data_IF_732985045074
#
_entry.id   IF_732985045074
#
_cell.length_a   1.000
_cell.length_b   1.000
_cell.length_c   1.000
_cell.angle_alpha   90.00
_cell.angle_beta   90.00
_cell.angle_gamma   90.00
#
_symmetry.space_group_name_H-M   'P 1'
#
loop_
_entity.id
_entity.type
_entity.pdbx_description
1 polymer ?
#
# COMPACT_ATOMS: atom_id res chain seq x y z
N UNK A 1 12.69 -19.18 -3.85
CA UNK A 1 11.74 -20.55 -4.09
C UNK A 1 11.53 -20.07 -5.41
N UNK A 2 11.79 -21.53 -5.85
CA UNK A 2 11.16 -22.11 -7.62
C UNK A 2 10.27 -23.05 -7.60
N UNK A 3 9.34 -21.99 -8.37
CA UNK A 3 7.52 -22.76 -8.45
C UNK A 3 7.50 -23.10 -9.81
N UNK A 4 8.48 -22.76 -10.64
CA UNK A 4 8.94 -23.28 -12.32
C UNK A 4 9.03 -24.00 -12.49
N UNK A 5 9.24 -24.84 -13.34
CA UNK A 5 9.18 -25.93 -13.98
C UNK A 5 10.64 -25.65 -14.67
N UNK A 6 11.08 -24.61 -14.72
CA UNK A 6 12.64 -24.19 -15.33
C UNK A 6 13.28 -24.41 -14.05
N UNK A 7 14.44 -24.92 -14.80
CA UNK A 7 15.68 -25.59 -13.80
C UNK A 7 16.40 -23.96 -13.41
N UNK A 8 16.28 -22.83 -12.80
CA UNK A 8 16.97 -21.60 -13.03
C UNK A 8 18.26 -21.65 -12.73
N UNK A 9 19.18 -21.10 -13.30
CA UNK A 9 20.68 -21.34 -13.90
C UNK A 9 21.38 -20.96 -12.34
N UNK A 10 22.82 -21.45 -11.71
CA UNK A 10 23.45 -21.17 -10.56
C UNK A 10 23.70 -19.46 -10.44
N UNK A 11 23.86 -18.49 -11.31
CA UNK A 11 23.95 -17.09 -11.27
C UNK A 11 22.44 -16.04 -11.14
N UNK A 12 21.42 -17.36 -11.48
CA UNK A 12 20.41 -16.66 -11.74
C UNK A 12 19.88 -16.95 -10.10
N UNK A 13 19.93 -18.14 -9.71
CA UNK A 13 19.33 -18.51 -7.73
C UNK A 13 20.27 -17.58 -7.55
N UNK A 14 21.61 -17.11 -7.53
CA UNK A 14 22.74 -16.59 -6.34
C UNK A 14 22.11 -15.22 -6.51
N UNK A 15 21.74 -14.63 -8.02
CA UNK A 15 21.21 -12.94 -7.78
C UNK A 15 19.58 -12.97 -6.96
N UNK A 16 19.01 -13.83 -7.52
CA UNK A 16 17.63 -13.81 -7.09
C UNK A 16 17.62 -13.77 -5.49
N UNK A 17 18.44 -14.74 -5.05
CA UNK A 17 18.46 -14.97 -3.35
C UNK A 17 18.67 -13.44 -2.63
N UNK A 18 19.65 -12.62 -3.93
CA UNK A 18 20.38 -11.07 -2.79
C UNK A 18 18.66 -10.46 -2.42
N UNK A 19 17.44 -11.18 -3.06
CA UNK A 19 16.21 -10.45 -2.34
C UNK A 19 16.03 -9.11 -3.65
N UNK A 20 14.64 -8.68 -3.62
CA UNK A 20 13.92 -7.57 -3.98
C UNK A 20 14.39 -6.59 -3.77
N UNK A 21 15.31 -6.11 -2.58
CA UNK A 21 15.92 -4.83 -2.40
C UNK A 21 17.07 -5.10 -2.52
N UNK A 22 17.97 -5.72 -3.07
CA UNK A 22 18.80 -5.52 -3.23
C UNK A 22 19.35 -4.20 -4.58
N UNK A 23 19.89 -3.39 -4.50
CA UNK A 23 20.65 -2.53 -5.92
C UNK A 23 21.58 -2.88 -6.30
N UNK A 24 21.51 -3.78 -7.30
CA UNK A 24 22.76 -3.65 -8.60
C UNK A 24 23.63 -1.90 -8.43
N UNK A 25 24.80 -2.31 -8.42
CA UNK A 25 25.93 -1.17 -8.57
C UNK A 25 25.80 -0.40 -10.00
N UNK A 26 25.53 1.01 -9.67
CA UNK A 26 25.37 1.77 -11.80
C UNK A 26 26.74 2.24 -11.62
N UNK A 27 26.97 2.17 -13.45
CA UNK A 27 28.05 3.11 -13.61
C UNK A 27 28.03 4.71 -13.45
N UNK A 28 26.91 5.23 -13.42
CA UNK A 28 26.03 6.64 -13.46
C UNK A 28 25.20 6.74 -12.72
N UNK A 29 25.15 7.46 -11.28
CA UNK A 29 24.45 7.59 -10.42
C UNK A 29 23.96 8.77 -11.75
N UNK A 30 22.15 8.69 -11.44
CA UNK A 30 21.21 9.15 -11.61
C UNK A 30 21.13 10.34 -10.62
N UNK A 31 22.04 11.06 -11.29
CA UNK A 31 22.63 12.79 -10.06
C UNK A 31 21.80 13.63 -10.51
N UNK A 32 20.66 13.72 -11.93
CA UNK A 32 19.82 15.07 -12.29
C UNK A 32 19.07 14.40 -11.78
N UNK A 33 18.40 13.28 -10.76
CA UNK A 33 17.43 12.71 -10.57
C UNK A 33 17.29 13.13 -8.86
N UNK A 34 18.33 12.75 -8.73
CA UNK A 34 18.51 13.44 -6.68
C UNK A 34 18.84 14.72 -6.84
N UNK A 35 19.42 15.76 -7.78
CA UNK A 35 19.42 17.28 -7.93
C UNK A 35 17.80 17.19 -7.69
N UNK A 36 16.80 17.12 -8.84
CA UNK A 36 15.44 17.54 -8.83
C UNK A 36 14.52 16.93 -8.07
N UNK A 37 15.14 16.16 -7.13
CA UNK A 37 14.39 15.80 -5.77
C UNK A 37 15.07 16.24 -4.83
N UNK A 38 15.36 16.98 -4.29
CA UNK A 38 15.93 17.46 -3.38
C UNK A 38 15.60 19.15 -3.58
N UNK A 39 16.26 19.48 -4.79
CA UNK A 39 15.81 21.02 -5.37
C UNK A 39 13.99 21.13 -5.10
N UNK A 40 13.51 19.88 -5.45
CA UNK A 40 11.55 19.97 -5.13
C UNK A 40 11.16 19.86 -3.65
N UNK A 41 12.28 19.22 -2.49
CA UNK A 41 11.99 18.87 -1.27
C UNK A 41 12.36 20.21 -0.85
N UNK A 42 12.98 21.70 -0.92
CA UNK A 42 13.88 21.80 -0.32
C UNK A 42 13.06 23.21 -0.93
N UNK A 43 12.36 23.43 -1.73
CA UNK A 43 11.95 24.99 -2.79
C UNK A 43 10.77 25.40 -1.90
N UNK A 44 10.57 24.55 -0.67
CA UNK A 44 9.76 25.80 0.10
C UNK A 44 9.91 26.57 1.30
N UNK A 45 11.27 25.81 1.65
CA UNK A 45 11.99 26.46 2.79
C UNK A 45 13.06 27.36 2.54
N UNK A 46 13.55 28.22 3.52
CA UNK A 46 14.21 29.59 3.84
C UNK A 46 15.18 29.26 3.09
N UNK A 47 16.13 30.23 2.29
CA UNK A 47 16.81 30.44 1.56
C UNK A 47 18.47 29.84 2.07
N UNK A 48 18.19 30.38 3.45
CA UNK A 48 19.39 29.47 4.16
C UNK A 48 19.88 28.32 4.53
N UNK A 49 18.13 27.60 4.68
CA UNK A 49 18.11 26.18 5.00
C UNK A 49 18.83 25.43 3.28
N UNK A 50 17.76 26.07 2.74
CA UNK A 50 18.41 25.42 1.11
C UNK A 50 19.66 25.34 1.00
N UNK A 51 20.36 26.70 1.16
CA UNK A 51 21.75 26.91 0.78
C UNK A 51 22.57 26.06 1.60
N UNK A 52 21.85 25.64 2.86
CA UNK A 52 22.86 24.61 3.73
C UNK A 52 22.96 23.34 3.52
N UNK A 53 21.56 22.80 2.56
CA UNK A 53 21.93 21.18 2.21
C UNK A 53 22.14 21.57 0.82
N UNK A 54 21.99 22.00 -0.08
CA UNK A 54 23.01 22.18 -1.04
C UNK A 54 24.36 21.86 -1.03
N UNK A 55 24.57 22.82 -0.34
CA UNK A 55 26.22 22.91 0.38
C UNK A 55 27.08 21.34 0.85
N UNK A 56 25.94 20.83 1.98
CA UNK A 56 25.99 19.30 2.62
C UNK A 56 25.90 18.53 1.23
N UNK A 57 24.48 18.68 0.26
CA UNK A 57 24.64 17.63 -0.91
C UNK A 57 25.79 17.78 -1.93
N UNK A 58 26.11 18.79 -2.38
CA UNK A 58 27.49 18.69 -3.09
C UNK A 58 28.81 18.33 -2.66
N UNK A 59 28.54 18.43 -0.73
CA UNK A 59 30.30 17.46 -0.51
C UNK A 59 29.96 15.38 -0.82
N UNK A 60 28.48 15.52 -0.09
CA UNK A 60 27.71 14.13 -0.59
C UNK A 60 28.17 13.22 -2.20
N UNK A 61 27.75 14.46 -3.05
CA UNK A 61 27.68 14.05 -4.51
C UNK A 61 29.40 13.85 -5.04
N UNK A 62 30.47 14.61 -4.23
CA UNK A 62 31.61 14.67 -4.51
C UNK A 62 32.40 13.54 -3.99
N UNK A 63 31.69 13.05 -2.96
CA UNK A 63 32.49 11.65 -2.07
C UNK A 63 31.56 10.43 -3.12
N UNK A 64 30.32 10.73 -3.34
CA UNK A 64 29.87 9.54 -4.42
C UNK A 64 30.47 9.21 -5.29
N UNK A 65 30.99 10.07 -6.35
CA UNK A 65 31.62 10.26 -7.53
C UNK A 65 32.61 9.67 -7.28
N UNK A 66 33.30 9.49 -6.56
CA UNK A 66 35.17 8.74 -6.00
C UNK A 66 35.11 7.30 -5.91
N UNK A 67 33.87 7.23 -4.72
CA UNK A 67 33.82 5.38 -4.58
C UNK A 67 32.85 4.70 -5.01
N UNK A 68 32.08 4.60 -6.36
CA UNK A 68 31.64 4.08 -7.48
C UNK A 68 32.16 2.40 -7.89
N UNK A 69 31.97 1.50 -7.14
CA UNK A 69 32.59 0.18 -8.02
C UNK A 69 31.96 0.23 -9.37
N UNK A 70 32.26 -0.18 -10.20
CA UNK A 70 31.93 -0.68 -11.93
C UNK A 70 30.81 -1.41 -11.48
N UNK A 71 30.11 -1.46 -12.72
CA UNK A 71 28.27 -1.87 -12.56
C UNK A 71 28.57 -3.62 -12.66
N UNK A 72 27.81 -4.32 -12.35
CA UNK A 72 27.97 -6.00 -12.27
C UNK A 72 27.23 -5.95 -13.27
N UNK A 73 27.96 -5.34 -14.34
CA UNK A 73 27.82 -6.13 -15.83
C UNK A 73 26.70 -7.34 -16.25
N UNK A 74 27.52 -8.26 -15.76
CA UNK A 74 27.02 -10.26 -15.37
C UNK A 74 25.67 -10.27 -14.92
N UNK A 75 25.33 -9.68 -13.85
CA UNK A 75 24.37 -9.37 -12.78
C UNK A 75 22.51 -8.60 -13.65
N UNK A 76 23.33 -7.66 -14.30
CA UNK A 76 22.48 -6.93 -15.53
C UNK A 76 22.13 -8.09 -16.74
N UNK A 77 23.31 -8.66 -16.92
CA UNK A 77 22.60 -9.47 -18.25
C UNK A 77 22.01 -10.90 -17.62
N UNK A 78 22.02 -11.30 -16.72
CA UNK A 78 21.00 -12.28 -16.01
C UNK A 78 20.03 -11.94 -15.32
N UNK A 79 19.48 -10.12 -15.11
CA UNK A 79 18.38 -9.91 -15.04
C UNK A 79 17.48 -9.82 -16.28
N UNK A 80 18.21 -9.12 -17.04
CA UNK A 80 17.85 -8.72 -18.64
C UNK A 80 17.28 -9.79 -19.46
N UNK A 81 17.63 -10.86 -18.70
CA UNK A 81 17.63 -12.42 -19.54
C UNK A 81 16.29 -13.07 -18.75
N UNK A 82 16.26 -13.01 -16.89
CA UNK A 82 14.90 -13.46 -15.98
C UNK A 82 13.34 -12.51 -17.00
N UNK A 83 14.02 -11.16 -17.16
CA UNK A 83 13.23 -10.02 -17.57
C UNK A 83 12.06 -10.49 -19.12
N UNK A 84 13.43 -10.84 -19.58
CA UNK A 84 12.83 -11.46 -20.97
C UNK A 84 11.94 -12.90 -21.01
N UNK A 85 12.29 -13.36 -20.26
CA UNK A 85 11.51 -14.49 -19.99
C UNK A 85 10.20 -15.05 -19.90
N UNK A 86 9.45 -15.26 -20.73
CA UNK A 86 8.14 -14.83 -20.96
C UNK A 86 7.16 -16.32 -20.48
N UNK A 87 8.35 -17.22 -19.81
CA UNK A 87 7.21 -17.94 -19.28
C UNK A 87 7.13 -18.32 -17.73
N UNK A 88 7.92 -17.51 -17.37
CA UNK A 88 8.21 -17.41 -15.51
C UNK A 88 8.00 -15.72 -15.26
N UNK A 89 7.65 -15.69 -14.08
CA UNK A 89 7.07 -14.55 -13.25
C UNK A 89 7.76 -14.38 -12.14
N UNK A 90 8.68 -13.48 -11.67
CA UNK A 90 9.38 -12.84 -10.58
C UNK A 90 8.79 -12.39 -9.76
N UNK A 91 8.36 -12.83 -8.42
CA UNK A 91 7.43 -12.26 -7.22
C UNK A 91 8.07 -12.30 -6.03
N UNK A 92 7.53 -11.30 -5.58
CA UNK A 92 7.91 -11.10 -3.75
C UNK A 92 7.36 -12.47 -3.29
N UNK A 93 7.38 -13.44 -1.82
CA UNK A 93 6.28 -13.95 -1.26
C UNK A 93 5.66 -13.10 -0.31
N UNK A 94 4.39 -13.82 0.14
CA UNK A 94 3.57 -13.02 0.72
C UNK A 94 4.16 -12.41 2.65
N UNK A 95 5.13 -14.00 2.92
CA UNK A 95 5.90 -13.66 4.20
C UNK A 95 7.31 -14.09 4.01
N UNK A 96 7.93 -13.67 4.81
CA UNK A 96 9.83 -14.12 4.95
C UNK A 96 10.62 -13.61 3.77
N UNK A 97 10.34 -12.33 2.76
CA UNK A 97 10.69 -11.30 1.93
C UNK A 97 11.66 -12.40 0.58
N UNK A 98 11.14 -13.72 0.88
CA UNK A 98 11.68 -14.54 -0.17
C UNK A 98 11.20 -13.96 -1.88
N UNK A 99 12.28 -13.87 -2.87
CA UNK A 99 12.08 -14.02 -4.20
C UNK A 99 11.15 -15.47 -4.37
N UNK A 100 10.24 -15.14 -5.10
CA UNK A 100 9.79 -16.86 -5.87
C UNK A 100 9.70 -16.57 -7.58
N UNK A 101 10.20 -17.52 -8.08
CA UNK A 101 10.32 -17.49 -9.33
C UNK A 101 8.97 -19.15 -9.92
N UNK A 102 7.79 -17.99 -10.43
CA UNK A 102 6.71 -19.28 -10.71
C UNK A 102 6.45 -19.19 -12.46
N UNK A 103 5.83 -20.66 -12.87
CA UNK A 103 5.50 -20.32 -14.17
C UNK A 103 4.25 -19.13 -14.51
N UNK A 104 3.91 -18.45 -15.25
CA UNK A 104 3.11 -17.13 -15.43
C UNK A 104 2.20 -17.96 -15.97
N UNK A 105 1.87 -19.13 -16.69
CA UNK A 105 0.76 -19.33 -17.09
C UNK A 105 -0.12 -19.82 -15.88
N UNK A 106 0.44 -20.78 -14.46
CA UNK A 106 0.13 -21.30 -13.21
C UNK A 106 -0.20 -19.79 -12.38
N UNK A 107 0.72 -18.56 -12.63
CA UNK A 107 0.28 -17.78 -12.08
C UNK A 107 -1.13 -17.26 -12.32
N UNK A 108 -1.00 -17.08 -13.74
CA UNK A 108 -2.28 -16.29 -14.83
C UNK A 108 -3.59 -17.02 -13.95
N UNK A 109 -3.73 -19.04 -14.07
CA UNK A 109 -4.78 -19.09 -14.13
C UNK A 109 -5.14 -19.24 -12.25
N UNK A 110 -4.41 -19.32 -11.57
CA UNK A 110 -4.83 -18.70 -10.39
C UNK A 110 -5.15 -17.58 -10.03
N UNK A 111 -4.51 -16.32 -10.62
CA UNK A 111 -5.15 -15.16 -10.31
C UNK A 111 -6.83 -14.90 -11.06
N UNK A 112 -6.54 -15.58 -12.11
CA UNK A 112 -8.19 -15.94 -12.58
C UNK A 112 -9.18 -16.61 -11.75
N UNK A 113 -8.56 -17.60 -11.31
CA UNK A 113 -9.43 -18.63 -10.31
C UNK A 113 -10.10 -17.56 -9.21
N UNK A 114 -9.49 -16.50 -8.39
CA UNK A 114 -9.53 -15.36 -7.39
C UNK A 114 -10.48 -14.41 -7.96
N UNK A 115 -9.86 -14.05 -9.24
CA UNK A 115 -11.30 -12.95 -9.91
C UNK A 115 -12.62 -13.30 -10.44
N UNK A 116 -12.34 -14.88 -10.33
CA UNK A 116 -13.62 -15.88 -11.29
C UNK A 116 -14.68 -15.69 -9.66
N UNK A 117 -14.47 -15.07 -8.38
CA UNK A 117 -15.65 -14.88 -7.46
C UNK A 117 -16.43 -13.89 -7.91
N UNK A 118 -17.77 -14.02 -8.89
CA UNK A 118 -18.57 -12.88 -8.82
C UNK A 118 -19.38 -12.49 -7.64
N UNK A 119 -19.36 -13.12 -6.57
CA UNK A 119 -19.27 -11.89 -5.13
C UNK A 119 -18.77 -10.86 -4.69
N UNK A 120 -17.26 -11.13 -4.98
CA UNK A 120 -16.17 -9.92 -4.82
C UNK A 120 -16.04 -9.11 -5.82
N UNK A 121 -15.85 -9.66 -7.04
CA UNK A 121 -15.66 -9.17 -8.13
C UNK A 121 -16.80 -9.04 -9.59
N UNK A 122 -16.42 -7.69 -10.51
CA UNK A 122 -17.07 -7.75 -11.19
C UNK A 122 -16.60 -7.29 -12.70
N UNK A 123 -15.97 -8.16 -13.86
CA UNK A 123 -16.04 -7.28 -15.00
C UNK A 123 -16.62 -5.79 -15.51
N UNK A 124 -15.89 -4.73 -15.82
CA UNK A 124 -16.56 -3.52 -16.23
C UNK A 124 -16.43 -3.73 -17.76
N UNK A 125 -16.75 -3.44 -18.54
CA UNK A 125 -16.37 -3.11 -20.12
C UNK A 125 -16.39 -2.00 -20.62
N UNK A 126 -15.98 -0.85 -19.52
CA UNK A 126 -15.27 0.37 -20.29
C UNK A 126 -14.30 0.93 -18.79
N UNK A 127 -13.39 1.49 -18.67
CA UNK A 127 -12.63 1.67 -18.07
C UNK A 127 -13.12 3.16 -17.36
N UNK A 128 -13.12 2.73 -15.97
CA UNK A 128 -14.09 3.86 -15.38
C UNK A 128 -12.99 5.04 -14.52
N UNK A 129 -11.52 5.26 -15.12
CA UNK A 129 -10.71 5.92 -14.99
C UNK A 129 -11.65 7.50 -14.67
N UNK A 130 -11.89 8.13 -15.74
CA UNK A 130 -12.09 9.01 -15.95
C UNK A 130 -13.30 9.79 -15.32
N UNK A 131 -14.50 8.82 -15.24
CA UNK A 131 -15.30 9.05 -14.33
C UNK A 131 -15.41 9.39 -12.87
N UNK A 132 -14.42 7.74 -12.34
CA UNK A 132 -13.64 8.71 -11.15
C UNK A 132 -13.24 9.56 -10.80
N UNK A 133 -12.10 10.33 -11.64
CA UNK A 133 -11.33 11.44 -11.14
C UNK A 133 -12.34 12.39 -11.41
N UNK A 134 -13.11 12.55 -12.55
CA UNK A 134 -14.42 13.53 -12.52
C UNK A 134 -15.25 13.89 -11.02
N UNK A 135 -15.73 12.78 -10.47
CA UNK A 135 -16.29 12.77 -9.69
C UNK A 135 -15.85 13.18 -8.35
N UNK A 136 -14.22 12.53 -8.11
CA UNK A 136 -13.08 12.94 -7.00
C UNK A 136 -12.77 14.39 -6.98
N UNK A 137 -12.25 15.34 -8.18
CA UNK A 137 -12.28 16.74 -9.02
C UNK A 137 -13.59 17.07 -8.12
N UNK A 138 -14.53 17.21 -8.67
CA UNK A 138 -15.56 17.70 -8.45
C UNK A 138 -15.91 18.17 -6.82
N UNK A 139 -16.04 17.12 -6.05
CA UNK A 139 -15.66 17.01 -4.81
C UNK A 139 -14.51 17.73 -3.97
N UNK A 140 -13.50 17.94 -4.57
CA UNK A 140 -12.33 18.61 -3.89
C UNK A 140 -12.48 20.01 -4.57
N UNK A 141 -12.85 20.02 -5.46
CA UNK A 141 -12.68 21.90 -6.26
C UNK A 141 -13.99 22.50 -5.45
N UNK A 142 -15.49 21.70 -5.09
CA UNK A 142 -16.20 22.03 -4.52
C UNK A 142 -15.56 22.49 -2.37
N UNK A 143 -15.17 21.81 -2.19
CA UNK A 143 -14.12 21.91 -0.26
C UNK A 143 -13.10 22.81 -0.80
N UNK A 144 -12.56 23.04 -1.72
CA UNK A 144 -11.87 23.99 -2.17
C UNK A 144 -12.34 25.18 -2.75
N UNK A 145 -13.66 25.74 -3.06
CA UNK A 145 -14.12 26.64 -3.08
C UNK A 145 -15.01 27.35 -1.57
N UNK A 146 -15.25 26.26 -1.19
CA UNK A 146 -15.61 26.53 1.03
C UNK A 146 -14.52 26.67 1.34
N UNK A 147 -13.54 26.84 1.16
CA UNK A 147 -12.35 27.21 1.70
C UNK A 147 -12.02 25.98 3.02
N UNK A 148 -12.30 24.60 2.52
CA UNK A 148 -12.29 23.56 3.50
C UNK A 148 -10.75 23.11 2.99
N UNK A 149 -9.98 23.47 2.23
CA UNK A 149 -8.88 22.70 1.98
C UNK A 149 -7.92 23.77 1.54
N UNK A 150 -7.04 24.13 2.32
CA UNK A 150 -6.04 25.49 2.26
C UNK A 150 -5.26 24.27 0.59
N UNK A 151 -4.23 25.82 -0.07
CA UNK A 151 -3.36 25.62 -1.08
C UNK A 151 -2.52 24.58 -0.96
N UNK A 152 -1.90 23.91 0.06
CA UNK A 152 -0.90 23.08 0.09
C UNK A 152 -1.97 21.38 0.11
N UNK A 153 -3.04 21.50 0.89
CA UNK A 153 -3.95 20.36 0.73
C UNK A 153 -4.30 19.66 -0.42
N UNK A 154 -5.16 21.12 -1.48
CA UNK A 154 -5.16 20.93 -2.23
C UNK A 154 -4.04 20.19 -3.21
N UNK A 155 -3.48 20.93 -2.73
CA UNK A 155 -2.34 20.37 -4.04
C UNK A 155 -1.43 18.68 -3.79
N UNK A 156 -1.91 18.39 -2.34
CA UNK A 156 -1.92 17.18 -1.82
C UNK A 156 -2.37 16.03 -2.33
N UNK A 157 -4.43 16.47 -2.19
CA UNK A 157 -5.49 15.62 -3.04
C UNK A 157 -5.80 15.66 -4.40
N UNK A 158 -5.32 16.78 -4.77
CA UNK A 158 -5.54 16.80 -6.28
C UNK A 158 -4.65 15.28 -7.03
N UNK A 159 -5.50 14.82 -8.10
CA UNK A 159 -5.27 13.46 -8.60
C UNK A 159 -3.94 13.88 -9.83
N UNK A 160 -2.62 14.14 -9.99
CA UNK A 160 -2.03 14.48 -11.19
C UNK A 160 -1.74 13.22 -11.80
N UNK A 161 -1.23 11.88 -11.40
CA UNK A 161 -1.06 10.73 -12.20
C UNK A 161 -2.45 9.83 -12.41
N UNK A 162 -2.51 9.78 -13.60
CA UNK A 162 -3.89 9.09 -14.05
C UNK A 162 -3.66 7.64 -14.21
N UNK A 163 -3.02 6.82 -13.62
CA UNK A 163 -2.88 5.11 -14.14
C UNK A 163 -4.17 4.73 -13.33
N UNK A 164 -4.41 3.34 -13.83
CA UNK A 164 -5.62 2.55 -13.53
C UNK A 164 -4.91 2.01 -12.50
N UNK A 165 -5.47 1.63 -11.23
CA UNK A 165 -4.97 0.97 -10.28
C UNK A 165 -4.34 -0.85 -11.04
N UNK A 166 -3.46 -1.78 -10.59
CA UNK A 166 -3.00 -3.04 -11.12
C UNK A 166 -3.39 -3.47 -10.13
N UNK A 167 -3.58 -5.19 -10.41
CA UNK A 167 -3.64 -6.18 -9.47
C UNK A 167 -2.92 -7.14 -9.87
N UNK A 168 -1.95 -7.15 -8.92
CA UNK A 168 -0.96 -8.38 -8.63
C UNK A 168 -1.37 -9.36 -7.53
N UNK A 169 -0.52 -10.62 -7.54
CA UNK A 169 -0.87 -11.36 -6.22
C UNK A 169 0.29 -12.19 -6.07
N UNK A 170 0.65 -12.56 -4.26
CA UNK A 170 1.57 -12.85 -3.70
C UNK A 170 1.65 -14.20 -3.68
N UNK A 171 2.48 -15.17 -3.68
CA UNK A 171 2.40 -16.39 -3.77
C UNK A 171 2.27 -16.44 -2.11
N UNK A 172 1.56 -17.12 -1.55
CA UNK A 172 1.74 -18.07 -0.15
C UNK A 172 2.85 -19.35 -0.01
N UNK A 173 4.14 -19.19 0.12
CA UNK A 173 4.77 -20.19 0.21
C UNK A 173 4.88 -20.77 0.83
N UNK A 174 3.95 -20.39 2.49
CA UNK A 174 4.08 -21.15 3.86
C UNK A 174 3.19 -21.85 3.62
N UNK A 175 1.82 -21.55 2.87
CA UNK A 175 0.55 -23.14 2.60
C UNK A 175 0.73 -23.76 1.81
N UNK A 176 0.32 -24.71 2.14
CA UNK A 176 0.18 -26.03 0.96
C UNK A 176 -0.80 -25.62 -0.48
N UNK A 177 -0.53 -25.96 -1.93
CA UNK A 177 -0.43 -25.28 -3.16
C UNK A 177 -0.17 -24.05 -3.09
N UNK A 178 0.85 -23.55 -2.36
CA UNK A 178 0.70 -21.88 -2.79
C UNK A 178 -0.06 -21.40 -3.23
N UNK A 179 -1.06 -20.92 -2.35
CA UNK A 179 -2.24 -19.77 -2.76
C UNK A 179 -1.88 -18.28 -3.21
N UNK A 180 -2.63 -17.66 -3.35
CA UNK A 180 -1.99 -16.36 -4.02
C UNK A 180 -2.51 -15.46 -3.36
N UNK A 181 -2.34 -14.31 -2.56
CA UNK A 181 -2.62 -12.92 -1.90
C UNK A 181 -3.02 -12.06 -2.47
N UNK A 182 -4.24 -11.46 -3.00
CA UNK A 182 -4.37 -10.45 -3.97
C UNK A 182 -4.43 -9.00 -3.67
N UNK A 183 -3.85 -8.10 -4.32
CA UNK A 183 -3.04 -6.91 -3.82
C UNK A 183 -3.71 -5.95 -4.90
N UNK A 184 -3.84 -4.76 -4.67
CA UNK A 184 -4.71 -3.50 -5.61
C UNK A 184 -3.42 -2.82 -5.44
N UNK A 185 -2.78 -2.22 -6.41
CA UNK A 185 -1.32 -1.31 -6.18
C UNK A 185 -2.23 0.00 -6.97
N UNK A 186 -2.73 0.70 -5.78
CA UNK A 186 -3.39 1.82 -5.90
C UNK A 186 -2.61 3.25 -6.13
N UNK A 187 -0.81 3.04 -6.66
CA UNK A 187 0.11 4.10 -6.23
C UNK A 187 -0.38 5.08 -7.95
N UNK A 188 -0.37 5.87 -7.88
CA UNK A 188 -0.86 6.81 -9.16
C UNK A 188 -2.30 6.82 -9.32
N UNK A 189 -2.97 6.15 -8.66
CA UNK A 189 -4.69 6.07 -8.76
C UNK A 189 -5.14 6.94 -8.71
N UNK A 190 -6.36 7.38 -8.95
CA UNK A 190 -7.20 8.88 -8.71
C UNK A 190 -6.86 9.39 -7.23
N UNK A 191 -7.89 8.16 -6.15
CA UNK A 191 -8.01 7.96 -5.41
C UNK A 191 -7.15 8.05 -4.29
N UNK A 192 -5.55 7.72 -4.88
CA UNK A 192 -4.57 7.28 -3.91
C UNK A 192 -4.02 8.60 -3.24
N UNK A 193 -4.25 9.61 -3.77
CA UNK A 193 -3.66 11.10 -3.13
C UNK A 193 -4.23 11.01 -2.10
N UNK A 194 -6.38 11.06 -2.43
CA UNK A 194 -7.04 11.51 -1.21
C UNK A 194 -7.05 10.47 -0.49
N UNK A 195 -6.92 9.27 -0.49
CA UNK A 195 -7.12 8.25 0.55
C UNK A 195 -5.69 8.21 1.59
N UNK A 196 -4.80 8.31 1.34
CA UNK A 196 -3.11 9.29 1.79
C UNK A 196 -3.78 10.00 2.77
N UNK A 197 -4.15 11.27 2.23
CA UNK A 197 -4.65 12.59 3.15
C UNK A 197 -5.60 12.00 4.49
N UNK A 198 -7.00 11.34 4.30
CA UNK A 198 -7.75 10.93 4.72
C UNK A 198 -7.11 10.09 5.61
N UNK A 199 -6.15 8.80 5.25
CA UNK A 199 -5.31 8.06 6.32
C UNK A 199 -4.72 9.03 7.47
N UNK A 200 -4.43 10.24 6.60
CA UNK A 200 -3.08 10.90 8.07
C UNK A 200 -4.25 11.74 9.03
N UNK A 201 -5.36 11.50 8.30
CA UNK A 201 -6.76 12.32 9.61
C UNK A 201 -6.94 11.26 10.47
N UNK A 202 -7.41 10.09 9.68
CA UNK A 202 -7.99 8.60 10.71
C UNK A 202 -7.18 7.85 11.47
N UNK A 203 -5.91 8.10 11.07
CA UNK A 203 -5.00 6.84 12.00
C UNK A 203 -4.79 6.80 13.26
N UNK A 204 -4.29 8.27 13.89
CA UNK A 204 -4.42 8.49 15.29
C UNK A 204 -5.24 8.53 16.15
N UNK A 205 -6.68 8.25 15.02
CA UNK A 205 -8.55 8.15 16.17
C UNK A 205 -8.37 6.99 16.14
N UNK A 206 -7.49 5.69 15.92
CA UNK A 206 -7.31 4.27 15.84
C UNK A 206 -6.12 3.58 16.41
N UNK A 207 -6.53 2.51 16.99
CA UNK A 207 -5.14 1.45 17.45
C UNK A 207 -5.17 2.29 19.28
N UNK A 208 -6.18 2.75 19.69
CA UNK A 208 -6.13 3.51 20.95
C UNK A 208 -6.84 2.68 22.14
N UNK A 209 -7.15 1.74 21.86
CA UNK A 209 -8.19 0.54 22.93
C UNK A 209 -6.75 0.21 23.43
N UNK A 210 -7.40 -0.42 24.66
CA UNK A 210 -6.49 -1.33 25.88
C UNK A 210 -6.47 -2.49 25.34
N UNK A 211 -7.26 -3.00 24.40
CA UNK A 211 -7.06 -4.08 23.63
C UNK A 211 -5.99 -4.39 22.71
N UNK A 212 -5.90 -3.20 22.26
CA UNK A 212 -4.40 -3.15 20.96
C UNK A 212 -3.38 -3.42 21.30
N UNK A 213 -2.92 -4.40 20.45
CA UNK A 213 -1.07 -4.32 21.03
C UNK A 213 -0.18 -3.76 19.79
N UNK A 214 0.18 -2.92 20.55
CA UNK A 214 1.40 -1.28 18.66
C UNK A 214 1.76 -2.41 18.34
N UNK A 215 3.14 -3.23 19.19
CA UNK A 215 3.91 -3.48 18.36
C UNK A 215 4.71 -5.01 19.30
N UNK A 216 5.77 -5.98 18.40
CA UNK A 216 6.48 -6.61 19.16
C UNK A 216 6.74 -6.52 20.72
N UNK A 217 7.21 -5.35 20.85
CA UNK A 217 7.79 -4.86 22.12
C UNK A 217 7.46 -4.84 23.09
N UNK A 218 5.50 -4.18 23.03
CA UNK A 218 4.89 -3.80 23.51
C UNK A 218 4.21 -5.30 24.26
N UNK A 219 4.12 -6.16 23.34
CA UNK A 219 3.53 -7.26 23.39
C UNK A 219 4.64 -8.71 24.49
N UNK A 220 5.56 -8.10 24.53
CA UNK A 220 6.74 -8.88 25.15
C UNK A 220 6.29 -8.69 26.68
N UNK A 221 6.37 -7.31 26.91
CA UNK A 221 6.65 -6.57 27.84
C UNK A 221 5.16 -6.86 28.69
N UNK A 222 4.06 -6.83 28.05
CA UNK A 222 3.01 -7.61 28.39
C UNK A 222 3.26 -9.01 29.24
N UNK A 223 3.33 -9.63 28.19
CA UNK A 223 3.89 -11.13 28.91
C UNK A 223 4.60 -11.32 29.69
N UNK A 224 5.47 -10.32 30.06
CA UNK A 224 6.65 -10.31 31.36
C UNK A 224 5.81 -10.01 33.02
N UNK A 225 4.42 -9.17 32.57
CA UNK A 225 3.78 -8.63 33.81
C UNK A 225 2.91 -9.61 33.78
N UNK A 226 2.37 -10.34 33.22
CA UNK A 226 1.22 -11.48 32.95
C UNK A 226 1.49 -12.91 34.34
N UNK A 227 0.98 -12.47 35.45
CA UNK A 227 0.62 -13.60 36.00
C UNK A 227 -0.05 -14.50 35.91
N UNK A 228 -0.11 -15.97 35.38
CA UNK A 228 -0.97 -16.81 34.94
C UNK A 228 -1.37 -18.11 36.13
N UNK A 229 -2.36 -18.26 36.50
CA UNK A 229 -2.95 -19.35 37.71
C UNK A 229 -2.89 -21.01 36.38
N UNK A 230 -2.72 -21.82 37.11
CA UNK A 230 -3.14 -22.87 36.83
C UNK A 230 -4.58 -23.77 35.80
N UNK A 231 -5.35 -22.54 35.91
CA UNK A 231 -6.75 -22.66 35.36
C UNK A 231 -6.78 -21.85 33.96
N UNK A 232 -5.65 -21.36 34.51
CA UNK A 232 -5.71 -19.93 32.54
C UNK A 232 -5.43 -20.85 31.28
N UNK A 233 -5.92 -19.93 30.18
CA UNK A 233 -6.05 -20.82 28.90
C UNK A 233 -5.72 -19.73 28.48
N UNK A 234 -4.74 -20.25 27.52
CA UNK A 234 -4.40 -19.82 25.62
C UNK A 234 -5.33 -20.07 25.21
N UNK A 235 -6.35 -19.05 24.43
CA UNK A 235 -7.00 -19.39 23.24
C UNK A 235 -6.73 -18.25 21.96
N UNK A 236 -6.35 -18.53 21.08
CA UNK A 236 -5.91 -18.22 20.01
C UNK A 236 -7.50 -18.42 18.58
N UNK A 237 -7.96 -17.35 17.89
CA UNK A 237 -8.76 -16.75 17.09
C UNK A 237 -7.61 -15.90 15.89
N UNK A 238 -8.37 -16.62 14.97
CA UNK A 238 -7.98 -15.93 13.89
C UNK A 238 -8.68 -15.21 13.01
N UNK A 239 -8.84 -14.29 12.18
CA UNK A 239 -10.09 -13.75 11.06
C UNK A 239 -9.67 -13.66 9.77
N UNK A 240 -10.25 -14.52 9.31
CA UNK A 240 -10.67 -15.04 8.20
C UNK A 240 -10.99 -13.98 6.40
N UNK A 241 -10.06 -13.79 6.10
CA UNK A 241 -9.91 -12.09 4.78
C UNK A 241 -10.68 -11.01 5.41
N UNK A 242 -10.34 -10.58 6.59
CA UNK A 242 -10.38 -9.56 7.31
C UNK A 242 -10.80 -7.98 6.24
N UNK A 243 -10.18 -7.60 5.36
CA UNK A 243 -10.34 -6.74 4.51
C UNK A 243 -11.43 -6.98 3.24
N UNK A 244 -11.54 -8.30 3.33
CA UNK A 244 -13.32 -8.88 2.66
C UNK A 244 -14.16 -9.27 3.34
N UNK A 245 -14.01 -9.56 4.64
CA UNK A 245 -15.17 -9.38 5.66
C UNK A 245 -15.98 -8.25 5.72
N UNK A 246 -15.32 -7.18 5.75
CA UNK A 246 -15.53 -5.74 6.66
C UNK A 246 -16.63 -5.07 5.46
N UNK A 247 -17.80 -5.03 5.68
CA UNK A 247 -18.10 -4.54 5.06
C UNK A 247 -18.15 -2.28 5.16
N UNK A 248 -18.36 -1.83 4.18
CA UNK A 248 -17.51 -0.98 3.92
C UNK A 248 -18.89 0.44 4.80
N UNK A 249 -20.07 -0.02 4.87
CA UNK A 249 -21.37 0.69 5.23
C UNK A 249 -20.74 0.35 6.78
N UNK A 250 -20.52 -0.69 7.65
CA UNK A 250 -20.50 -0.22 8.86
C UNK A 250 -19.22 0.03 9.37
N UNK A 251 -18.21 0.04 8.53
CA UNK A 251 -17.29 0.76 8.50
C UNK A 251 -17.01 2.05 8.66
N UNK A 252 -17.84 2.39 8.31
CA UNK A 252 -18.14 4.16 7.81
C UNK A 252 -19.28 4.87 8.80
N UNK A 253 -20.30 3.83 9.49
CA UNK A 253 -20.86 3.86 10.52
C UNK A 253 -19.85 4.17 12.35
N UNK A 254 -18.95 3.17 12.07
CA UNK A 254 -18.01 2.89 12.97
C UNK A 254 -17.37 4.48 12.90
N UNK A 255 -16.95 5.03 12.03
CA UNK A 255 -16.16 5.94 11.40
C UNK A 255 -16.78 7.65 11.93
N UNK A 256 -18.35 7.77 11.73
CA UNK A 256 -19.05 8.72 11.84
C UNK A 256 -18.85 8.61 13.35
N UNK A 257 -19.41 7.52 14.11
CA UNK A 257 -19.50 7.81 15.61
C UNK A 257 -18.33 7.64 16.63
N UNK A 258 -16.72 7.34 15.86
CA UNK A 258 -15.51 7.83 16.25
C UNK A 258 -15.30 9.27 16.21
N UNK A 259 -15.69 9.87 15.11
CA UNK A 259 -15.30 11.27 14.52
C UNK A 259 -16.36 12.12 15.82
N UNK A 260 -17.43 11.63 16.17
CA UNK A 260 -18.32 12.59 17.20
C UNK A 260 -17.78 12.74 18.20
N UNK A 261 -17.32 11.18 18.59
CA UNK A 261 -17.04 11.17 20.27
C UNK A 261 -15.38 11.66 20.28
N UNK A 262 -14.31 11.76 19.40
CA UNK A 262 -13.31 12.66 19.40
C UNK A 262 -13.45 13.71 18.51
N UNK A 263 -12.84 14.61 19.34
CA UNK A 263 -12.40 16.12 18.60
C UNK A 263 -10.80 16.29 18.36
N UNK A 264 -10.08 15.57 18.72
CA UNK A 264 -8.41 15.67 18.00
C UNK A 264 -8.33 15.78 16.70
N UNK A 265 -8.75 15.17 15.85
CA UNK A 265 -8.93 15.38 14.44
C UNK A 265 -9.41 16.64 13.82
N UNK A 266 -10.01 17.66 14.67
CA UNK A 266 -10.40 19.14 14.22
C UNK A 266 -9.04 20.27 14.17
N UNK A 267 -8.24 19.54 14.60
CA UNK A 267 -7.22 20.21 14.30
C UNK A 267 -6.24 20.49 13.04
N UNK A 268 -6.75 18.95 12.24
CA UNK A 268 -5.61 18.35 11.18
C UNK A 268 -6.26 18.37 9.94
N UNK A 269 -7.86 19.07 9.93
CA UNK A 269 -8.41 19.49 8.79
C UNK A 269 -9.54 20.53 8.92
N UNK A 270 -9.88 21.42 8.12
CA UNK A 270 -11.46 21.62 8.36
C UNK A 270 -12.30 20.98 7.91
N UNK A 271 -12.22 20.12 6.93
CA UNK A 271 -13.29 19.04 7.07
C UNK A 271 -14.66 18.79 8.31
N UNK A 272 -15.62 18.97 7.73
CA UNK A 272 -16.81 18.00 8.77
C UNK A 272 -16.74 16.66 8.95
N UNK A 273 -17.50 16.31 9.67
CA UNK A 273 -17.48 14.78 9.95
C UNK A 273 -18.62 14.54 8.86
N UNK A 274 -19.40 14.64 8.03
CA UNK A 274 -19.96 14.28 6.80
C UNK A 274 -19.38 14.11 5.56
N UNK A 275 -18.32 15.81 5.76
CA UNK A 275 -17.57 15.64 4.18
C UNK A 275 -16.25 14.41 4.46
N UNK A 276 -15.66 14.12 5.88
CA UNK A 276 -14.57 12.87 5.90
C UNK A 276 -15.83 11.42 5.16
N UNK A 277 -16.85 11.63 6.14
CA UNK A 277 -16.97 10.54 5.12
C UNK A 277 -17.54 10.28 3.88
N UNK A 278 -17.83 11.10 3.03
CA UNK A 278 -18.45 11.11 2.11
C UNK A 278 -17.05 10.82 1.38
N UNK A 279 -16.08 11.43 1.73
CA UNK A 279 -14.80 11.21 0.66
C UNK A 279 -13.92 9.81 1.29
N UNK A 280 -14.25 9.48 2.14
CA UNK A 280 -13.86 8.04 2.39
C UNK A 280 -14.57 7.28 1.79
N UNK A 281 -15.82 7.14 1.90
CA UNK A 281 -17.04 6.56 1.00
C UNK A 281 -16.52 6.59 -0.60
N UNK A 282 -16.07 7.78 -0.77
CA UNK A 282 -16.06 7.71 -2.07
C UNK A 282 -14.52 7.21 -2.39
N UNK A 283 -13.59 6.97 -1.69
CA UNK A 283 -12.30 6.00 -1.69
C UNK A 283 -12.40 4.56 -1.73
N UNK A 284 -13.62 4.33 -0.71
CA UNK A 284 -13.74 2.59 -0.67
C UNK A 284 -15.22 2.19 -1.57
N UNK A 285 -15.69 2.74 -2.39
CA UNK A 285 -16.95 2.38 -3.01
C UNK A 285 -16.41 2.67 -4.76
N UNK A 286 -15.33 3.06 -4.84
CA UNK A 286 -14.72 3.20 -6.05
C UNK A 286 -13.27 2.54 -6.28
N UNK A 287 -13.06 0.74 -6.05
CA UNK A 287 -12.02 0.15 -6.21
C UNK A 287 -12.41 -0.47 -7.48
N UNK A 288 -11.51 -0.04 -8.59
CA UNK A 288 -11.29 -0.92 -9.64
C UNK A 288 -9.42 -1.11 -9.78
N UNK A 289 -9.46 -2.00 -10.54
CA UNK A 289 -8.26 -2.62 -11.28
C UNK A 289 -8.26 -3.45 -12.38
N UNK A 290 -6.74 -2.95 -13.36
CA UNK A 290 -6.67 -4.21 -14.31
C UNK A 290 -5.54 -4.94 -14.59
N UNK A 291 -5.92 -6.34 -14.69
CA UNK A 291 -5.66 -7.44 -15.05
C UNK A 291 -5.25 -8.17 -16.21
N UNK A 292 -4.48 -8.16 -17.02
CA UNK A 292 -4.44 -8.95 -17.88
C UNK A 292 -5.20 -8.30 -19.26
N UNK A 293 -5.27 -7.16 -19.13
CA UNK A 293 -5.87 -5.62 -20.17
C UNK A 293 -7.70 -5.91 -19.78
N UNK A 294 -7.73 -6.53 -19.10
CA UNK A 294 -9.86 -6.28 -18.40
C UNK A 294 -9.59 -5.80 -17.14
N UNK A 295 -10.82 -4.83 -17.76
CA UNK A 295 -10.97 -3.52 -15.98
C UNK A 295 -12.05 -4.95 -15.23
N UNK A 296 -11.71 -4.96 -13.68
CA UNK A 296 -12.54 -5.47 -12.84
C UNK A 296 -12.88 -4.07 -11.96
N UNK A 297 -13.43 -4.44 -11.27
CA UNK A 297 -14.23 -3.67 -9.99
C UNK A 297 -14.14 -4.64 -9.12
N UNK A 298 -14.34 -4.64 -7.59
CA UNK A 298 -14.11 -5.07 -6.30
C UNK A 298 -15.63 -4.84 -5.96
N UNK A 299 -16.22 -5.33 -5.88
CA UNK A 299 -17.91 -4.93 -5.50
C UNK A 299 -18.17 -5.22 -4.12
N UNK A 300 -17.26 -5.63 -3.31
CA UNK A 300 -17.74 -6.28 -1.97
C UNK A 300 -16.23 -6.52 -0.84
N UNK A 301 -16.40 -5.31 0.18
CA UNK A 301 -14.86 -5.74 1.31
C UNK A 301 -14.23 -4.34 0.46
N UNK A 302 -12.91 -4.43 1.24
CA UNK A 302 -12.10 -3.43 1.29
C UNK A 302 -10.50 -4.15 0.47
N UNK A 303 -10.29 -2.54 -0.52
CA UNK A 303 -8.74 -3.27 -1.57
C UNK A 303 -7.59 -3.55 -0.47
N UNK A 304 -7.54 -4.17 -0.54
CA UNK A 304 -6.09 -4.55 -0.18
C UNK A 304 -4.88 -4.26 -0.93
N UNK A 305 -4.15 -3.09 -0.42
CA UNK A 305 -3.13 -2.15 -0.79
C UNK A 305 -3.63 -0.75 -1.38
N UNK A 306 -5.39 -0.24 -0.58
CA UNK A 306 -5.60 1.09 -0.49
C UNK A 306 -4.82 1.40 0.98
N UNK A 307 -4.11 2.69 1.02
CA UNK A 307 -3.92 3.58 2.50
C UNK A 307 -5.00 3.28 3.67
N UNK A 308 -6.31 3.50 3.07
CA UNK A 308 -7.64 3.67 3.83
C UNK A 308 -7.70 2.62 4.47
N UNK A 309 -7.92 1.31 3.68
CA UNK A 309 -8.48 -0.57 4.26
C UNK A 309 -8.16 -0.80 5.47
N UNK A 310 -6.04 -0.63 6.05
CA UNK A 310 -5.96 -1.08 7.04
C UNK A 310 -6.59 -0.52 8.40
N UNK A 311 -6.82 0.83 8.09
CA UNK A 311 -7.41 2.17 9.12
C UNK A 311 -8.89 1.81 9.37
N UNK A 312 -8.93 1.39 8.56
CA UNK A 312 -10.81 1.21 8.34
C UNK A 312 -11.14 -0.06 8.87
N UNK A 313 -10.41 -1.33 8.87
CA UNK A 313 -10.62 -2.19 9.64
C UNK A 313 -10.22 -2.16 10.91
N UNK A 314 -9.04 -1.85 11.06
CA UNK A 314 -8.76 -1.57 12.72
C UNK A 314 -9.92 -0.85 13.46
N UNK A 315 -10.42 -0.13 13.10
CA UNK A 315 -11.83 0.91 13.59
C UNK A 315 -12.94 -0.17 13.88
N UNK A 316 -13.04 -0.68 12.64
CA UNK A 316 -14.06 -1.73 12.89
C UNK A 316 -13.63 -2.62 13.70
N UNK A 317 -12.73 -3.55 13.62
CA UNK A 317 -12.63 -4.28 14.95
C UNK A 317 -12.16 -3.91 16.21
N UNK A 318 -11.84 -2.93 16.28
CA UNK A 318 -11.96 -2.10 17.89
C UNK A 318 -13.37 -1.73 18.26
N UNK A 319 -14.21 -1.49 16.80
CA UNK A 319 -15.80 -1.38 17.91
C UNK A 319 -16.34 -3.06 18.02
N UNK A 320 -15.93 -3.88 17.34
CA UNK A 320 -16.55 -5.36 17.11
C UNK A 320 -15.81 -5.78 18.63
N UNK A 321 -14.56 -5.64 19.49
CA UNK A 321 -14.02 -6.30 20.68
C UNK A 321 -14.32 -5.65 21.25
N UNK A 322 -14.88 -3.94 21.22
CA UNK A 322 -15.71 -3.68 22.60
C UNK A 322 -17.14 -3.94 22.88
N UNK A 323 -17.97 -3.99 21.78
CA UNK A 323 -19.58 -4.77 22.06
C UNK A 323 -18.93 -6.36 21.99
N UNK A 324 -18.20 -6.81 22.16
CA UNK A 324 -17.80 -8.16 22.37
C UNK A 324 -17.65 -8.52 23.86
N UNK A 325 -17.13 -7.84 24.46
CA UNK A 325 -16.36 -7.36 25.28
C UNK A 325 -18.01 -7.15 27.02
#
# INVERSE_FOLDING_TARGET
VNLSDQRLRPDEVALLSKGLNYAITMDVLPMKDFICGIEKAICNLDLDIQNSVRMKCTGLFSAMNRDFGSTNVDELKVLKRLCKDPDIVILKADKGGATVAMNKLDYVAKTMELLGDTSTYRILQKDPTKSIINKAVIKILDFKRQDKFCVGEYGRVYPRVLVPPRFYSLPKVHKEGNPLRPIVSNIGSPSYALAKYLCDIISPLVNNSTCTVKNFYQFVEMLKTMSLMDEDRLVSFDVVSLFMSVLVRDALECLEDRLVEENSWRERTKLQVSDIIALVDLCLSTIYFVFQGVVYEQIHGMAMGSPLSPVMANLFMEYLEISAL
#
